data_IF_272006452218
#
_entry.id   IF_272006452218
#
_cell.length_a   1.000
_cell.length_b   1.000
_cell.length_c   1.000
_cell.angle_alpha   90.00
_cell.angle_beta   90.00
_cell.angle_gamma   90.00
#
_symmetry.space_group_name_H-M   'P 1'
#
loop_
_entity.id
_entity.type
_entity.pdbx_description
1 polymer ?
#
# COMPACT_ATOMS: atom_id res chain seq x y z
N UNK A 1 6.51 3.82 28.92
CA UNK A 1 6.61 3.52 27.95
C UNK A 1 5.68 2.38 27.24
N UNK A 2 5.47 2.48 26.05
CA UNK A 2 4.28 1.59 25.37
C UNK A 2 5.64 0.47 24.87
N UNK A 3 5.35 -0.92 25.13
CA UNK A 3 6.09 -1.95 24.83
C UNK A 3 5.81 -1.94 23.15
N UNK A 4 3.91 -2.29 22.42
CA UNK A 4 4.14 -2.35 21.66
C UNK A 4 2.91 -0.94 20.83
N UNK A 5 3.14 -0.83 19.77
CA UNK A 5 2.43 -0.38 18.97
C UNK A 5 1.66 -0.28 17.88
N UNK A 6 0.49 0.30 17.71
CA UNK A 6 -0.02 0.38 16.09
C UNK A 6 -0.99 1.28 15.41
N UNK A 7 -0.42 1.29 14.45
CA UNK A 7 -0.83 2.56 13.48
C UNK A 7 -2.58 2.25 13.13
N UNK A 8 -3.41 3.62 13.40
CA UNK A 8 -5.14 3.23 12.44
C UNK A 8 -4.91 3.32 11.33
N UNK A 9 -6.05 2.78 10.97
CA UNK A 9 -6.30 2.46 9.48
C UNK A 9 -6.82 3.55 9.00
N UNK A 10 -6.28 3.43 8.08
CA UNK A 10 -6.76 5.02 7.00
C UNK A 10 -8.30 4.59 6.20
N UNK A 11 -8.95 5.68 6.49
CA UNK A 11 -10.13 5.73 6.18
C UNK A 11 -10.59 5.62 4.38
N UNK A 12 -11.75 4.43 3.85
CA UNK A 12 -12.16 4.75 2.61
C UNK A 12 -12.62 5.96 1.91
N UNK A 13 -11.98 6.32 0.83
CA UNK A 13 -13.03 7.35 0.20
C UNK A 13 -14.16 7.15 -0.30
N UNK A 14 -14.73 8.25 -0.48
CA UNK A 14 -15.93 8.24 -0.72
C UNK A 14 -16.56 8.23 -2.38
N UNK A 15 -17.47 7.45 -2.86
CA UNK A 15 -17.75 7.17 -3.95
C UNK A 15 -18.14 8.94 -4.45
N UNK A 16 -17.91 8.39 -5.96
CA UNK A 16 -18.25 9.89 -7.35
C UNK A 16 -19.57 9.77 -7.16
N UNK A 17 -20.08 11.18 -7.13
CA UNK A 17 -21.40 11.06 -8.16
C UNK A 17 -21.53 10.96 -9.30
N UNK A 18 -22.64 11.11 -10.18
CA UNK A 18 -22.85 10.87 -11.37
C UNK A 18 -21.91 11.30 -12.41
N UNK A 19 -20.82 12.46 -12.28
CA UNK A 19 -20.24 13.14 -12.95
C UNK A 19 -19.00 13.24 -12.17
N UNK A 20 -18.64 12.74 -10.95
CA UNK A 20 -17.81 13.19 -10.18
C UNK A 20 -16.24 12.32 -10.10
N UNK A 21 -15.48 12.46 -9.91
CA UNK A 21 -14.46 12.09 -8.97
C UNK A 21 -14.73 11.54 -7.53
N UNK A 22 -14.12 10.26 -7.59
CA UNK A 22 -14.48 9.49 -5.98
C UNK A 22 -13.48 10.25 -5.47
N UNK A 23 -13.37 9.72 -4.02
CA UNK A 23 -12.46 10.64 -3.13
C UNK A 23 -11.26 8.97 -3.14
N UNK A 24 -10.37 9.47 -2.76
CA UNK A 24 -9.15 8.48 -2.22
C UNK A 24 -9.23 7.81 -0.96
N UNK A 25 -8.82 7.12 -0.86
CA UNK A 25 -8.18 6.34 0.70
C UNK A 25 -7.53 7.01 1.40
N UNK A 26 -7.55 6.88 2.90
CA UNK A 26 -6.82 7.94 3.89
C UNK A 26 -5.70 6.99 3.82
N UNK A 27 -4.55 7.44 4.47
CA UNK A 27 -3.40 6.94 4.30
C UNK A 27 -3.47 6.14 6.14
N UNK A 28 -2.91 5.16 6.14
CA UNK A 28 -2.51 4.24 7.54
C UNK A 28 -1.38 4.89 8.30
N UNK A 29 -1.89 5.27 9.75
CA UNK A 29 -1.25 5.51 10.85
C UNK A 29 0.00 5.38 10.68
N UNK A 30 1.07 5.74 11.47
CA UNK A 30 2.22 4.96 11.89
C UNK A 30 2.69 4.55 12.97
N UNK A 31 3.41 3.66 13.19
CA UNK A 31 3.37 2.75 14.45
C UNK A 31 4.93 3.26 15.01
N UNK A 32 5.05 3.27 15.99
CA UNK A 32 6.77 3.51 16.91
C UNK A 32 6.35 3.31 18.24
N UNK A 33 7.91 1.91 18.24
CA UNK A 33 7.78 1.46 19.62
C UNK A 33 9.24 1.28 20.18
N UNK A 34 9.38 1.56 21.63
CA UNK A 34 10.88 1.65 21.96
C UNK A 34 11.65 0.69 22.07
N UNK A 35 10.85 -0.46 22.56
CA UNK A 35 10.97 -1.79 23.04
C UNK A 35 10.32 -2.99 22.89
N UNK A 36 9.80 -3.58 21.21
CA UNK A 36 8.27 -4.42 21.16
C UNK A 36 8.22 -3.66 19.83
N UNK A 37 7.32 -4.69 19.75
CA UNK A 37 6.32 -4.69 18.28
C UNK A 37 5.76 -3.53 17.89
N UNK A 38 5.90 -3.24 16.37
CA UNK A 38 5.67 -1.76 15.84
C UNK A 38 4.91 -2.48 14.72
N UNK A 39 3.55 -1.71 14.61
CA UNK A 39 2.40 -2.58 13.22
C UNK A 39 1.68 -1.28 12.74
N UNK A 40 1.95 -0.78 11.55
CA UNK A 40 1.73 0.30 10.47
C UNK A 40 0.79 -0.05 10.25
N UNK A 41 -0.21 1.16 10.62
CA UNK A 41 -1.93 0.77 9.71
C UNK A 41 -1.88 0.88 8.46
N UNK A 42 -2.73 -0.11 7.86
CA UNK A 42 -3.37 -0.21 6.76
C UNK A 42 -3.88 1.17 5.90
N UNK A 43 -3.58 1.54 4.46
CA UNK A 43 -4.45 2.38 3.80
C UNK A 43 -5.35 2.07 3.56
N UNK A 44 -6.38 2.90 3.74
CA UNK A 44 -7.66 3.01 2.88
C UNK A 44 -8.11 2.93 1.42
N UNK A 45 -9.20 2.25 1.14
CA UNK A 45 -9.25 1.97 -0.69
C UNK A 45 -9.98 3.14 -0.77
N UNK A 46 -9.78 3.17 -2.43
CA UNK A 46 -10.34 4.32 -3.31
C UNK A 46 -12.15 4.04 -3.77
N UNK A 47 -12.37 5.61 -3.29
CA UNK A 47 -14.03 5.48 -3.69
C UNK A 47 -14.19 4.40 -4.75
N UNK A 48 -15.66 5.04 -5.70
CA UNK A 48 -16.09 4.18 -7.03
C UNK A 48 -16.32 5.36 -7.65
N UNK A 49 -15.84 5.56 -8.92
CA UNK A 49 -16.51 6.25 -10.01
C UNK A 49 -17.63 6.05 -10.25
N UNK A 50 -18.58 6.50 -10.52
CA UNK A 50 -19.95 6.25 -11.27
C UNK A 50 -19.96 6.94 -13.07
N UNK A 51 -21.20 7.39 -13.13
CA UNK A 51 -21.58 7.21 -15.04
C UNK A 51 -20.41 7.73 -15.91
N UNK A 52 -19.42 9.18 -14.85
CA UNK A 52 -18.45 9.78 -15.56
C UNK A 52 -17.31 10.08 -14.97
N UNK A 53 -17.06 9.12 -13.35
CA UNK A 53 -16.25 9.61 -12.64
C UNK A 53 -15.14 8.09 -13.02
N UNK A 54 -14.04 9.07 -12.29
CA UNK A 54 -12.65 8.45 -12.50
C UNK A 54 -12.65 7.49 -10.88
N UNK A 55 -12.59 6.30 -11.03
CA UNK A 55 -11.75 5.77 -9.42
C UNK A 55 -10.76 6.63 -8.49
N UNK A 56 -11.40 6.73 -7.20
CA UNK A 56 -10.15 7.71 -6.67
C UNK A 56 -9.07 6.18 -6.13
N UNK A 57 -7.75 6.78 -5.79
CA UNK A 57 -6.65 5.88 -5.35
C UNK A 57 -7.09 5.37 -3.82
N UNK A 58 -5.72 4.21 -3.63
CA UNK A 58 -5.93 3.97 -2.59
C UNK A 58 -4.89 4.51 -2.05
N UNK A 59 -5.36 4.54 -0.48
CA UNK A 59 -4.08 4.89 0.35
C UNK A 59 -3.06 4.15 0.82
N UNK A 60 -2.05 5.33 0.91
CA UNK A 60 -0.84 4.50 1.64
C UNK A 60 -0.67 3.83 2.98
N UNK A 61 -0.18 2.52 3.42
CA UNK A 61 0.04 1.97 4.17
C UNK A 61 1.05 2.65 5.54
N UNK A 62 0.63 2.78 6.81
CA UNK A 62 1.45 3.66 7.47
C UNK A 62 3.04 3.07 7.81
N UNK A 63 4.22 3.39 8.15
CA UNK A 63 5.22 3.21 8.32
C UNK A 63 5.37 2.89 9.58
N UNK A 64 6.13 1.46 10.06
CA UNK A 64 6.85 1.12 11.33
C UNK A 64 7.88 1.40 11.56
N UNK A 65 8.41 1.52 12.80
CA UNK A 65 9.70 1.66 13.59
C UNK A 65 9.73 0.93 14.60
N UNK A 66 10.64 0.13 15.00
CA UNK A 66 10.94 -0.22 16.44
C UNK A 66 12.36 -0.06 17.04
N UNK A 67 12.86 0.08 18.14
CA UNK A 67 13.98 0.30 18.53
C UNK A 67 14.45 -1.20 18.70
N UNK A 68 13.92 -2.26 19.37
CA UNK A 68 13.67 -3.62 19.45
C UNK A 68 12.31 -4.19 19.46
N UNK A 69 12.53 -5.56 19.11
CA UNK A 69 11.38 -6.21 18.39
C UNK A 69 11.15 -6.40 16.72
N UNK A 70 9.85 -7.05 16.34
CA UNK A 70 9.08 -7.26 14.96
C UNK A 70 8.71 -5.89 14.71
N UNK A 71 8.90 -5.61 13.13
CA UNK A 71 7.96 -4.53 12.75
C UNK A 71 7.79 -5.38 11.60
N UNK A 72 6.02 -4.39 11.46
CA UNK A 72 5.34 -4.53 10.27
C UNK A 72 4.93 -2.92 9.72
N UNK A 73 5.00 -2.98 8.35
CA UNK A 73 4.50 -1.93 7.49
C UNK A 73 2.82 -2.10 7.49
N UNK A 74 1.93 -1.25 7.20
CA UNK A 74 0.81 -1.57 6.49
C UNK A 74 0.87 -1.71 5.02
N UNK A 75 -0.14 -2.42 4.82
CA UNK A 75 -0.41 -2.46 3.25
C UNK A 75 -1.25 -1.20 2.48
N UNK A 76 -1.10 -1.19 1.70
CA UNK A 76 -1.44 -0.09 0.51
C UNK A 76 -2.83 -0.35 0.31
N UNK A 77 -3.66 0.50 0.33
CA UNK A 77 -5.18 0.52 0.03
C UNK A 77 -5.57 -0.40 -1.79
N UNK A 78 -6.70 -0.33 -1.61
CA UNK A 78 -7.00 -0.18 -3.46
C UNK A 78 -7.16 0.46 -3.93
N UNK A 79 -7.03 0.83 -5.36
CA UNK A 79 -7.87 2.12 -6.18
C UNK A 79 -9.33 1.64 -6.38
N UNK A 80 -9.88 2.44 -6.22
CA UNK A 80 -11.48 2.24 -7.19
C UNK A 80 -11.48 2.12 -8.39
N UNK A 81 -12.65 1.39 -8.12
CA UNK A 81 -13.46 1.43 -10.28
C UNK A 81 -13.88 2.56 -10.80
N UNK A 82 -12.90 2.94 -11.92
CA UNK A 82 -13.55 4.06 -12.74
C UNK A 82 -14.97 3.89 -12.88
N UNK A 83 -16.40 4.20 -13.46
CA UNK A 83 -17.16 3.96 -13.85
C UNK A 83 -17.49 4.13 -15.53
N UNK A 84 -17.05 5.36 -15.81
CA UNK A 84 -16.69 5.23 -17.25
C UNK A 84 -15.68 6.29 -17.78
N UNK A 85 -14.51 6.06 -16.65
CA UNK A 85 -13.40 6.72 -16.07
C UNK A 85 -12.58 5.77 -15.96
N UNK A 86 -11.15 6.57 -15.80
CA UNK A 86 -9.55 5.55 -15.44
C UNK A 86 -10.29 4.65 -14.07
N UNK A 87 -9.71 3.85 -13.94
CA UNK A 87 -9.37 3.36 -12.66
C UNK A 87 -8.23 4.08 -11.27
N UNK A 88 -8.62 4.15 -10.62
CA UNK A 88 -7.75 4.62 -9.52
C UNK A 88 -6.55 3.74 -9.24
N UNK A 89 -5.55 4.34 -9.50
CA UNK A 89 -4.43 3.85 -8.83
C UNK A 89 -4.17 3.42 -7.17
N UNK A 90 -3.35 1.79 -7.20
CA UNK A 90 -3.50 1.34 -5.77
C UNK A 90 -2.45 2.22 -4.76
N UNK A 91 -2.62 2.12 -3.42
CA UNK A 91 -1.70 2.87 -2.00
C UNK A 91 -0.52 1.94 -2.24
N UNK A 92 0.68 2.80 -1.95
CA UNK A 92 1.73 1.85 -1.77
C UNK A 92 2.01 1.47 0.02
N UNK A 93 2.94 0.56 0.13
CA UNK A 93 3.03 -0.49 1.12
C UNK A 93 3.69 0.49 2.15
N UNK A 94 3.36 0.49 3.29
CA UNK A 94 4.47 1.11 4.49
C UNK A 94 5.60 0.44 4.24
N UNK A 95 6.58 1.35 5.23
CA UNK A 95 7.81 1.07 5.18
C UNK A 95 8.01 -0.14 6.71
N UNK A 96 8.75 -0.78 6.77
CA UNK A 96 9.17 -1.45 8.34
C UNK A 96 10.19 -0.67 8.75
N UNK A 97 11.00 -0.66 9.83
CA UNK A 97 12.45 -0.35 10.19
C UNK A 97 12.49 -1.11 11.47
N UNK A 98 13.73 -1.72 11.73
CA UNK A 98 13.89 -2.17 13.47
C UNK A 98 15.58 -2.19 13.08
N UNK A 99 15.98 -2.00 14.61
CA UNK A 99 17.26 -1.97 15.26
C UNK A 99 17.67 -3.61 15.14
N UNK A 100 16.92 -4.06 15.93
CA UNK A 100 17.59 -5.66 16.31
C UNK A 100 16.50 -7.28 16.23
N UNK A 101 14.68 -6.64 15.78
CA UNK A 101 14.09 -7.43 15.07
C UNK A 101 14.22 -7.84 13.65
N UNK A 102 12.71 -8.37 13.42
CA UNK A 102 12.65 -8.71 11.78
C UNK A 102 11.61 -7.50 10.99
N UNK A 103 11.91 -7.17 10.04
CA UNK A 103 11.18 -6.08 9.27
C UNK A 103 10.67 -6.20 8.47
N UNK A 104 9.00 -6.08 8.36
CA UNK A 104 8.35 -6.77 6.90
C UNK A 104 7.53 -5.80 6.33
N UNK A 105 8.10 -5.51 5.36
CA UNK A 105 7.28 -4.06 4.67
C UNK A 105 5.87 -4.61 4.41
N UNK A 106 4.97 -3.36 4.35
CA UNK A 106 3.85 -3.53 3.71
C UNK A 106 3.85 -3.78 2.27
N UNK A 107 2.76 -4.40 1.66
CA UNK A 107 2.66 -4.52 0.11
C UNK A 107 2.00 -3.77 -0.51
N UNK A 108 2.26 -3.09 -2.07
CA UNK A 108 1.35 -2.32 -2.58
C UNK A 108 0.37 -2.89 -2.99
N UNK A 109 -0.99 -2.00 -2.96
CA UNK A 109 -2.32 -1.63 -3.08
C UNK A 109 -2.78 -2.31 -4.70
N UNK A 110 -3.47 -3.28 -5.19
CA UNK A 110 -3.95 -3.17 -6.15
C UNK A 110 -4.76 -1.92 -7.03
N UNK A 111 -4.40 -1.89 -8.43
CA UNK A 111 -5.15 -0.79 -8.95
C UNK A 111 -6.42 -1.27 -9.64
N UNK A 112 -7.16 -0.14 -9.65
CA UNK A 112 -8.38 0.20 -9.87
C UNK A 112 -8.97 -0.38 -11.19
N UNK A 113 -10.30 -1.36 -11.57
CA UNK A 113 -10.94 -1.44 -12.85
C UNK A 113 -10.98 0.09 -13.52
N UNK A 114 -11.23 0.12 -14.86
CA UNK A 114 -11.09 1.20 -15.85
C UNK A 114 -12.66 0.88 -16.57
N UNK A 115 -13.13 1.73 -16.49
CA UNK A 115 -14.49 1.69 -17.06
C UNK A 115 -14.21 1.59 -18.80
N UNK A 116 -15.53 1.57 -19.35
CA UNK A 116 -15.39 1.06 -20.99
C UNK A 116 -14.46 2.19 -21.56
N UNK A 117 -12.98 1.81 -22.70
CA UNK A 117 -12.49 2.32 -23.26
C UNK A 117 -11.70 3.16 -22.43
N UNK A 118 -11.41 2.98 -21.26
CA UNK A 118 -10.77 3.49 -20.38
C UNK A 118 -9.67 2.35 -19.95
N UNK A 119 -8.30 2.87 -18.95
CA UNK A 119 -7.32 1.91 -18.82
C UNK A 119 -7.98 1.70 -16.98
N UNK A 120 -7.45 0.85 -16.65
CA UNK A 120 -7.22 0.41 -15.24
C UNK A 120 -6.41 0.96 -14.58
N UNK A 121 -6.25 1.39 -12.93
CA UNK A 121 -5.31 2.22 -12.67
C UNK A 121 -3.94 1.34 -12.38
N UNK A 122 -3.12 1.85 -11.98
CA UNK A 122 -1.00 1.02 -11.88
C UNK A 122 -1.63 0.20 -10.37
N UNK A 123 -0.91 -0.36 -10.19
CA UNK A 123 -0.52 -0.70 -9.14
C UNK A 123 0.31 0.17 -7.72
N UNK A 124 0.10 0.22 -6.45
CA UNK A 124 0.68 0.67 -5.43
C UNK A 124 2.92 0.21 -5.71
N UNK A 125 3.52 0.24 -4.99
CA UNK A 125 4.71 0.00 -4.54
C UNK A 125 4.73 -0.80 -3.66
N UNK A 126 5.58 -2.05 -3.44
CA UNK A 126 5.66 -2.76 -2.04
C UNK A 126 6.64 -1.87 -1.07
N UNK A 127 6.56 -1.53 0.00
CA UNK A 127 7.31 -1.19 1.17
C UNK A 127 8.48 -1.54 1.17
N UNK A 128 9.44 -0.89 1.85
CA UNK A 128 11.11 -1.31 2.08
C UNK A 128 11.06 -1.75 3.70
N UNK A 129 11.35 -3.20 3.96
CA UNK A 129 11.84 -3.49 5.22
C UNK A 129 13.02 -3.60 5.63
N UNK A 130 13.78 -2.51 6.40
CA UNK A 130 15.28 -2.60 7.05
C UNK A 130 15.22 -3.29 8.83
N UNK A 131 16.48 -3.57 8.85
CA UNK A 131 16.61 -3.89 9.81
C UNK A 131 18.10 -3.83 9.95
N UNK A 132 18.74 -3.42 11.06
CA UNK A 132 20.60 -3.10 11.79
C UNK A 132 20.99 -4.10 11.94
N UNK A 133 19.89 -5.40 12.53
CA UNK A 133 20.79 -6.89 12.92
C UNK A 133 20.26 -7.85 12.98
N UNK A 134 18.78 -7.49 12.66
CA UNK A 134 17.91 -8.33 12.18
C UNK A 134 17.81 -9.06 10.73
N UNK A 135 16.52 -9.22 10.57
CA UNK A 135 16.27 -9.43 9.11
C UNK A 135 15.05 -8.44 8.13
N UNK A 136 15.75 -7.75 7.15
CA UNK A 136 14.72 -7.13 6.48
C UNK A 136 13.69 -7.70 5.36
N UNK A 137 13.06 -7.67 5.02
CA UNK A 137 11.90 -8.21 4.28
C UNK A 137 11.14 -7.01 3.39
N UNK A 138 11.19 -7.09 2.30
CA UNK A 138 10.83 -5.78 1.32
C UNK A 138 9.39 -6.44 0.80
N UNK A 139 8.34 -5.62 0.93
CA UNK A 139 6.24 -6.14 0.43
C UNK A 139 6.71 -6.25 -1.23
N UNK A 140 5.73 -7.10 -1.25
CA UNK A 140 5.30 -6.81 -2.88
C UNK A 140 4.98 -5.64 -3.18
N UNK A 141 4.48 -5.55 -4.53
CA UNK A 141 4.32 -4.40 -5.98
C UNK A 141 3.01 -5.12 -5.69
N UNK A 142 1.76 -4.15 -6.17
CA UNK A 142 0.38 -4.48 -6.30
C UNK A 142 0.52 -4.56 -7.66
N UNK A 143 -0.75 -4.98 -8.09
CA UNK A 143 -1.23 -5.35 -9.35
C UNK A 143 -1.52 -4.78 -10.09
N UNK A 144 -1.52 -4.21 -11.45
CA UNK A 144 -2.20 -3.73 -12.27
C UNK A 144 -3.88 -3.59 -12.30
N UNK A 145 -4.38 -2.46 -11.88
CA UNK A 145 -6.01 -2.62 -12.68
C UNK A 145 -6.17 -3.04 -14.11
N UNK A 146 -7.68 -3.96 -14.03
CA UNK A 146 -7.87 -4.23 -15.20
C UNK A 146 -8.69 -3.18 -15.95
N UNK A 147 -7.99 -2.34 -17.60
CA UNK A 147 -8.87 -2.19 -18.54
C UNK A 147 -10.15 -2.08 -18.60
N UNK A 148 -11.31 -1.20 -19.26
CA UNK A 148 -12.55 -1.66 -19.85
C UNK A 148 -12.19 -2.23 -21.07
N UNK A 149 -13.65 -2.27 -21.64
CA UNK A 149 -13.80 -2.85 -23.14
C UNK A 149 -12.83 -1.97 -24.00
N UNK A 150 -12.05 -2.87 -24.81
CA UNK A 150 -11.22 -2.12 -25.74
C UNK A 150 -10.29 -1.31 -25.31
N UNK A 151 -9.89 -1.37 -23.74
CA UNK A 151 -8.82 -0.89 -23.10
C UNK A 151 -7.67 -1.62 -22.60
N UNK A 152 -6.49 -1.10 -22.22
CA UNK A 152 -5.65 -2.14 -22.26
C UNK A 152 -5.52 -1.56 -20.24
N UNK A 153 -5.32 -2.89 -19.55
CA UNK A 153 -4.69 -2.57 -18.21
C UNK A 153 -3.83 -1.78 -17.38
N UNK A 154 -4.32 -1.36 -16.25
CA UNK A 154 -2.50 -0.19 -15.62
C UNK A 154 -1.40 -1.66 -15.68
N UNK A 155 -0.65 -1.03 -15.68
CA UNK A 155 0.50 -1.54 -14.89
C UNK A 155 0.91 -2.39 -13.53
N UNK A 156 1.39 -3.17 -13.31
CA UNK A 156 2.11 -3.55 -11.86
C UNK A 156 2.78 -2.79 -11.18
N UNK A 157 3.07 -2.67 -10.32
CA UNK A 157 3.59 -1.62 -8.80
C UNK A 157 5.06 -2.90 -8.70
N UNK A 158 6.45 -2.12 -8.32
CA UNK A 158 7.65 -2.46 -8.43
C UNK A 158 7.30 -2.91 -6.66
N UNK A 159 8.40 -3.98 -6.69
CA UNK A 159 8.69 -4.60 -5.20
C UNK A 159 9.33 -3.55 -4.26
N UNK A 160 9.31 -4.09 -2.93
CA UNK A 160 9.85 -3.22 -1.78
C UNK A 160 11.51 -3.98 -1.70
N UNK A 161 12.48 -3.19 -1.18
CA UNK A 161 13.73 -4.52 -0.81
C UNK A 161 13.53 -4.49 0.24
N UNK A 162 14.39 -5.32 0.79
CA UNK A 162 14.42 -6.02 2.00
C UNK A 162 16.08 -5.92 2.18
N UNK A 163 16.48 -5.11 3.20
CA UNK A 163 17.89 -4.82 3.71
C UNK A 163 17.96 -4.88 5.38
N UNK A 164 19.46 -5.44 5.18
CA UNK A 164 19.55 -5.66 6.71
C UNK A 164 21.40 -5.09 6.84
N UNK A 165 21.98 -4.43 7.72
CA UNK A 165 23.43 -3.74 7.77
C UNK A 165 24.29 -4.70 8.50
N UNK A 166 23.88 -5.62 9.52
CA UNK A 166 24.60 -6.26 10.32
C UNK A 166 24.09 -7.90 10.69
N UNK A 167 22.93 -8.53 9.60
CA UNK A 167 22.80 -9.23 9.23
C UNK A 167 22.14 -10.03 8.17
N UNK A 168 21.46 -11.15 7.76
CA UNK A 168 21.18 -11.22 6.23
C UNK A 168 20.07 -10.70 6.05
N UNK A 169 19.60 -10.36 4.51
CA UNK A 169 18.83 -9.53 3.86
C UNK A 169 17.81 -10.54 3.73
N UNK A 170 16.41 -10.64 3.94
CA UNK A 170 15.41 -11.09 3.90
C UNK A 170 15.39 -11.01 2.36
N UNK A 171 14.04 -11.76 1.74
CA UNK A 171 13.35 -11.69 0.35
C UNK A 171 12.84 -10.14 -0.09
N UNK A 172 13.51 -9.81 -1.35
CA UNK A 172 12.67 -8.53 -1.77
C UNK A 172 11.30 -9.27 -2.37
N UNK A 173 10.39 -8.26 -2.29
CA UNK A 173 8.63 -8.40 -2.61
C UNK A 173 8.93 -9.15 -4.30
N UNK A 174 8.20 -9.79 -4.58
CA UNK A 174 7.60 -9.97 -6.51
C UNK A 174 7.10 -8.48 -6.62
N UNK A 175 7.23 -8.26 -8.29
CA UNK A 175 6.34 -7.44 -9.05
C UNK A 175 5.10 -7.59 -9.17
N UNK A 176 4.03 -6.42 -8.96
CA UNK A 176 2.98 -7.22 -9.35
C UNK A 176 2.81 -6.84 -10.96
#
# INVERSE_FOLDING_TARGET
MAKDAGGGSGGDGGDGGAFGYAGAGGGGGAAFAEGGDAAGGNGGNGGRGRLGGTGGSGGTGGSALAGDGDVTGGNGGVGGSGGSGRGGAGGNGGNATTTTGAAYAGNGGPGGEGGPGNRGGDGGYGGRGSSMTGTGHGGNGGPGGQGGSGAEGGSGGALGAGTTRNGSDGPDGADG
#
